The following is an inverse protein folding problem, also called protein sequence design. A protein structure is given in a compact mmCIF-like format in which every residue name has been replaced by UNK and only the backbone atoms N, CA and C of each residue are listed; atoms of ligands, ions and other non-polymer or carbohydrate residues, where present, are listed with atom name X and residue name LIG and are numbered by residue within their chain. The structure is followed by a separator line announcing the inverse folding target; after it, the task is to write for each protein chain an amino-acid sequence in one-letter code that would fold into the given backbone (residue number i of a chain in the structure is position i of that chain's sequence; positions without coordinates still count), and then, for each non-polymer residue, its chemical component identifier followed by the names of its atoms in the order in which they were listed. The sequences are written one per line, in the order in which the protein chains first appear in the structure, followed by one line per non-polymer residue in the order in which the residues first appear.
data_IF_949447191662
#
_entry.id   IF_949447191662
#
_cell.length_a   1.000
_cell.length_b   1.000
_cell.length_c   1.000
_cell.angle_alpha   90.00
_cell.angle_beta   90.00
_cell.angle_gamma   90.00
#
_symmetry.space_group_name_H-M   'P 1'
#
loop_
_entity.id
_entity.type
_entity.pdbx_description
1 polymer ?
#
# COMPACT_ATOMS: atom_id res chain seq x y z
N UNK A 1 20.47 -74.19 -5.94
CA UNK A 1 19.59 -73.65 -6.18
C UNK A 1 19.25 -73.26 -4.86
N UNK A 2 18.96 -71.88 -4.42
CA UNK A 2 19.04 -71.33 -2.90
C UNK A 2 18.25 -70.42 -3.26
N UNK A 3 16.60 -70.34 -3.00
CA UNK A 3 16.11 -68.74 -3.21
C UNK A 3 15.60 -67.81 -1.92
N UNK A 4 16.47 -66.92 -2.11
CA UNK A 4 16.55 -66.00 -1.15
C UNK A 4 14.75 -65.47 -0.54
N UNK A 5 14.80 -66.15 0.58
CA UNK A 5 12.89 -64.57 1.48
C UNK A 5 13.55 -63.51 1.32
N UNK A 6 12.33 -62.73 0.55
CA UNK A 6 12.46 -61.34 0.04
C UNK A 6 11.82 -60.73 1.84
N UNK A 7 12.62 -59.87 2.12
CA UNK A 7 11.85 -59.31 3.08
C UNK A 7 10.94 -58.00 3.13
N UNK A 8 9.77 -58.29 3.63
CA UNK A 8 8.67 -57.36 4.04
C UNK A 8 8.47 -56.26 3.91
N UNK A 9 7.83 -55.55 3.61
CA UNK A 9 8.36 -54.15 3.27
C UNK A 9 7.67 -53.08 4.46
N UNK A 10 8.22 -52.32 5.01
CA UNK A 10 8.29 -51.39 6.11
C UNK A 10 7.04 -50.71 5.71
N UNK A 11 6.25 -50.50 5.33
CA UNK A 11 5.18 -49.98 5.06
C UNK A 11 4.10 -50.02 5.68
N UNK A 12 3.88 -50.78 6.27
CA UNK A 12 2.47 -51.10 7.14
C UNK A 12 2.60 -50.83 8.91
N UNK A 13 2.75 -50.29 9.12
CA UNK A 13 2.89 -49.82 10.93
C UNK A 13 2.58 -48.49 10.89
N UNK A 14 2.10 -48.77 9.63
CA UNK A 14 1.71 -46.54 10.25
C UNK A 14 0.06 -46.54 10.12
N UNK A 15 -0.58 -47.27 10.91
CA UNK A 15 -2.11 -47.55 11.11
C UNK A 15 -2.03 -46.74 12.62
N UNK A 16 -1.90 -45.27 12.59
CA UNK A 16 -2.95 -44.68 13.65
C UNK A 16 -3.53 -44.86 15.05
N UNK A 17 -2.88 -44.65 15.88
CA UNK A 17 -3.27 -44.60 17.28
C UNK A 17 -3.97 -43.53 17.61
N UNK A 18 -5.08 -43.41 17.93
CA UNK A 18 -6.15 -42.76 18.02
C UNK A 18 -5.67 -41.53 19.35
N UNK A 19 -4.13 -42.40 20.27
CA UNK A 19 -3.63 -41.12 21.35
C UNK A 19 -2.86 -40.53 20.47
N UNK A 20 -2.37 -39.97 19.82
CA UNK A 20 -1.35 -39.01 19.05
C UNK A 20 -1.89 -37.60 19.33
N UNK A 21 -0.98 -37.01 20.15
CA UNK A 21 -1.22 -35.53 20.34
C UNK A 21 -1.67 -34.81 19.39
N UNK A 22 -0.71 -34.96 18.68
CA UNK A 22 -0.70 -34.00 17.04
C UNK A 22 -1.86 -34.20 16.08
N UNK A 23 -2.54 -35.23 16.22
CA UNK A 23 -3.33 -36.38 15.01
C UNK A 23 -4.85 -35.64 15.91
N UNK A 24 -5.31 -35.46 17.38
CA UNK A 24 -6.03 -35.11 18.25
C UNK A 24 -5.99 -33.67 18.09
N UNK A 25 -4.57 -32.99 17.74
CA UNK A 25 -5.29 -31.40 17.82
C UNK A 25 -5.33 -31.10 16.53
N UNK A 26 -5.07 -31.39 15.66
CA UNK A 26 -5.28 -31.40 13.75
C UNK A 26 -6.90 -31.63 14.02
N UNK A 27 -7.82 -32.72 14.24
CA UNK A 27 -8.98 -33.43 14.59
C UNK A 27 -10.00 -31.77 14.76
N UNK A 28 -9.31 -31.81 16.16
CA UNK A 28 -9.90 -30.40 16.90
C UNK A 28 -10.04 -29.31 16.46
N UNK A 29 -9.10 -29.31 15.71
CA UNK A 29 -9.20 -27.74 14.85
C UNK A 29 -9.73 -27.81 13.82
N UNK A 30 -9.77 -29.26 12.57
CA UNK A 30 -11.01 -28.82 11.83
C UNK A 30 -11.77 -29.21 11.98
N UNK A 31 -12.70 -29.67 12.95
CA UNK A 31 -13.67 -29.08 13.75
C UNK A 31 -14.43 -28.14 13.94
N UNK A 32 -13.53 -27.38 13.82
CA UNK A 32 -13.85 -25.46 14.22
C UNK A 32 -13.65 -24.92 12.57
N UNK A 33 -12.34 -25.18 12.24
CA UNK A 33 -11.87 -24.31 11.20
C UNK A 33 -12.88 -24.78 9.34
N UNK A 34 -13.17 -26.04 9.54
CA UNK A 34 -13.72 -26.33 8.51
C UNK A 34 -15.70 -26.37 8.21
N UNK A 35 -16.32 -25.44 9.11
CA UNK A 35 -17.36 -24.99 8.88
C UNK A 35 -18.07 -24.24 7.91
N UNK A 36 -16.76 -23.42 7.35
CA UNK A 36 -17.01 -22.75 5.97
C UNK A 36 -15.84 -22.96 5.19
N UNK A 37 -16.44 -23.06 4.00
CA UNK A 37 -15.66 -23.34 2.89
C UNK A 37 -15.11 -21.84 1.89
N UNK A 38 -16.00 -20.81 1.72
CA UNK A 38 -15.33 -19.88 1.60
C UNK A 38 -15.91 -18.27 2.50
N UNK A 39 -15.50 -17.51 2.49
CA UNK A 39 -16.14 -16.27 3.19
C UNK A 39 -17.10 -15.47 2.34
N UNK A 40 -17.57 -16.16 1.18
CA UNK A 40 -18.60 -15.48 0.45
C UNK A 40 -19.78 -16.07 1.61
N UNK A 41 -20.18 -17.53 1.92
CA UNK A 41 -21.08 -18.22 2.67
C UNK A 41 -20.96 -16.98 4.00
N UNK A 42 -20.28 -16.43 4.50
CA UNK A 42 -20.23 -15.95 5.62
C UNK A 42 -21.28 -14.43 5.57
N UNK A 43 -21.47 -13.88 4.46
CA UNK A 43 -21.98 -12.63 4.05
C UNK A 43 -23.52 -12.85 3.52
N UNK A 44 -23.70 -14.47 2.89
CA UNK A 44 -25.19 -14.81 2.82
C UNK A 44 -25.93 -15.21 3.63
N UNK A 45 -25.67 -15.62 5.07
CA UNK A 45 -25.97 -16.86 5.76
C UNK A 45 -26.42 -15.92 7.32
N UNK A 46 -27.51 -15.47 7.24
CA UNK A 46 -27.85 -15.05 8.39
C UNK A 46 -27.52 -15.16 9.64
N UNK A 47 -27.64 -16.50 10.01
CA UNK A 47 -26.66 -17.28 11.02
C UNK A 47 -25.50 -17.21 11.26
N UNK A 48 -24.97 -16.48 12.01
CA UNK A 48 -23.54 -16.92 12.21
C UNK A 48 -22.87 -18.41 12.74
N UNK A 49 -21.74 -18.44 12.02
CA UNK A 49 -21.37 -20.04 12.22
C UNK A 49 -20.38 -20.24 13.45
N UNK A 50 -19.74 -19.13 13.93
CA UNK A 50 -18.81 -19.12 15.31
C UNK A 50 -19.39 -18.56 16.16
N UNK A 51 -20.04 -16.85 15.98
CA UNK A 51 -20.75 -16.05 17.08
C UNK A 51 -21.22 -16.74 18.17
N UNK A 52 -21.95 -17.67 18.72
CA UNK A 52 -22.84 -18.80 19.47
C UNK A 52 -21.48 -19.40 20.24
N UNK A 53 -19.95 -19.61 19.76
CA UNK A 53 -18.99 -20.39 20.48
C UNK A 53 -18.23 -19.62 21.70
N UNK A 54 -18.16 -20.24 22.68
CA UNK A 54 -16.80 -19.60 23.41
C UNK A 54 -16.06 -19.07 23.01
N UNK A 55 -14.99 -18.30 23.45
CA UNK A 55 -13.68 -18.29 23.06
C UNK A 55 -12.70 -19.12 23.22
N UNK A 56 -12.55 -20.00 24.04
CA UNK A 56 -11.93 -21.21 24.41
C UNK A 56 -12.07 -21.75 23.36
N UNK A 57 -13.27 -22.54 22.87
CA UNK A 57 -13.67 -23.05 21.72
C UNK A 57 -13.02 -22.48 20.90
N UNK A 58 -13.26 -21.27 20.27
CA UNK A 58 -12.76 -21.14 19.17
C UNK A 58 -11.26 -20.40 19.11
N UNK A 59 -10.17 -20.32 20.30
CA UNK A 59 -8.83 -20.18 20.05
C UNK A 59 -8.12 -21.71 20.60
N UNK A 60 -8.30 -22.09 21.29
CA UNK A 60 -7.87 -23.49 21.99
C UNK A 60 -6.97 -24.96 21.33
N UNK A 61 -8.00 -25.13 20.32
CA UNK A 61 -7.63 -26.02 19.50
C UNK A 61 -6.84 -25.02 18.28
N UNK A 62 -7.05 -23.86 18.03
CA UNK A 62 -5.75 -23.22 17.04
C UNK A 62 -4.63 -23.34 17.57
N UNK A 63 -4.21 -22.57 18.62
CA UNK A 63 -2.88 -22.62 19.80
C UNK A 63 -2.32 -23.77 19.71
N UNK A 64 -3.10 -24.87 20.00
CA UNK A 64 -3.02 -25.98 20.00
C UNK A 64 -1.96 -27.23 19.03
N UNK A 65 -2.63 -26.35 17.98
CA UNK A 65 -2.30 -27.00 16.80
C UNK A 65 -1.06 -26.22 16.22
N UNK A 66 -0.56 -24.79 16.46
CA UNK A 66 0.14 -24.21 16.28
C UNK A 66 1.57 -24.66 16.77
N UNK A 67 1.33 -25.10 17.91
CA UNK A 67 2.38 -25.38 18.86
C UNK A 67 2.94 -26.66 18.78
N UNK A 68 2.15 -27.61 18.28
CA UNK A 68 2.51 -29.12 18.09
C UNK A 68 2.52 -29.40 16.65
N UNK A 69 2.13 -28.27 15.52
CA UNK A 69 2.04 -28.09 14.03
C UNK A 69 3.00 -27.69 13.06
N UNK A 70 3.95 -26.94 13.64
CA UNK A 70 4.51 -25.95 12.34
C UNK A 70 3.87 -25.20 10.79
N UNK A 71 3.42 -26.91 10.35
CA UNK A 71 2.98 -26.88 9.00
C UNK A 71 1.44 -26.12 8.74
N UNK A 72 1.19 -26.51 10.18
CA UNK A 72 -0.35 -25.77 10.47
C UNK A 72 -0.67 -24.14 10.18
N UNK A 73 0.45 -23.88 10.03
CA UNK A 73 0.21 -22.30 10.25
C UNK A 73 -0.55 -21.29 9.12
N UNK A 74 -0.74 -21.80 8.28
CA UNK A 74 -1.09 -21.32 6.96
C UNK A 74 -2.35 -21.80 7.09
N UNK A 75 -3.14 -22.98 7.78
CA UNK A 75 -4.05 -22.91 8.53
C UNK A 75 -5.23 -22.38 9.17
N UNK A 76 -4.09 -21.68 9.84
CA UNK A 76 -4.85 -21.31 11.31
C UNK A 76 -4.47 -19.47 10.98
N UNK A 77 -3.80 -19.31 10.00
CA UNK A 77 -3.87 -17.73 9.09
C UNK A 77 -5.49 -18.00 8.71
N UNK A 78 -5.50 -19.02 7.91
CA UNK A 78 -6.78 -18.85 7.32
C UNK A 78 -8.12 -19.13 7.81
N UNK A 79 -7.83 -19.90 8.81
CA UNK A 79 -9.26 -19.61 10.11
C UNK A 79 -9.04 -18.74 11.10
N UNK A 80 -8.11 -17.62 10.98
CA UNK A 80 -8.14 -16.35 11.62
C UNK A 80 -9.00 -15.44 10.60
N UNK A 81 -8.40 -15.60 8.89
CA UNK A 81 -9.18 -14.56 8.39
C UNK A 81 -10.74 -15.11 8.12
N UNK A 82 -11.26 -16.26 8.48
CA UNK A 82 -12.72 -16.73 8.21
C UNK A 82 -13.33 -15.73 9.72
N UNK A 83 -12.47 -15.58 10.42
CA UNK A 83 -13.33 -15.80 12.16
C UNK A 83 -13.36 -13.70 12.21
N UNK A 84 -12.64 -13.20 10.84
CA UNK A 84 -12.09 -11.88 10.99
C UNK A 84 -13.51 -11.44 9.92
N UNK A 85 -14.00 -12.41 8.73
CA UNK A 85 -15.09 -12.15 8.02
C UNK A 85 -16.16 -12.24 8.76
N UNK A 86 -16.55 -12.99 9.78
CA UNK A 86 -17.55 -13.27 10.42
C UNK A 86 -17.63 -11.93 11.47
N UNK A 87 -16.71 -11.52 12.20
CA UNK A 87 -16.57 -10.66 13.04
C UNK A 87 -16.90 -9.46 12.51
N UNK A 88 -16.58 -9.01 11.18
CA UNK A 88 -16.50 -7.80 10.35
C UNK A 88 -17.70 -7.35 9.82
N UNK A 89 -18.63 -8.53 9.59
CA UNK A 89 -20.30 -8.31 8.95
C UNK A 89 -20.61 -8.68 10.05
N UNK A 90 -20.37 -8.96 11.02
CA UNK A 90 -21.14 -8.66 12.33
C UNK A 90 -21.43 -7.13 12.81
N UNK A 91 -20.53 -6.69 13.15
CA UNK A 91 -19.74 -5.40 12.83
C UNK A 91 -20.51 -4.67 12.69
N UNK A 92 -20.60 -4.58 11.01
CA UNK A 92 -21.10 -3.75 10.13
C UNK A 92 -22.64 -3.96 10.08
N UNK A 93 -23.34 -5.24 10.44
CA UNK A 93 -24.24 -5.17 10.03
C UNK A 93 -25.25 -4.71 11.34
N UNK A 94 -24.50 -4.24 12.60
CA UNK A 94 -25.22 -3.91 13.54
C UNK A 94 -24.96 -2.25 13.55
N UNK A 95 -24.01 -1.87 12.78
CA UNK A 95 -23.55 -0.32 12.61
C UNK A 95 -25.13 0.11 11.54
N UNK A 96 -25.26 -0.77 10.55
CA UNK A 96 -26.42 -0.50 9.63
C UNK A 96 -27.87 -0.35 10.16
N UNK A 97 -27.96 -1.64 11.15
CA UNK A 97 -28.97 -1.81 12.12
C UNK A 97 -29.39 -2.11 13.44
N UNK A 98 -29.16 -0.96 14.31
CA UNK A 98 -29.24 -1.26 15.47
C UNK A 98 -30.15 -2.40 16.60
N UNK A 99 -30.69 -2.85 15.75
CA UNK A 99 -31.98 -4.06 16.41
C UNK A 99 -31.01 -4.92 15.63
N UNK A 100 -30.03 -5.23 15.02
CA UNK A 100 -29.35 -6.25 14.43
C UNK A 100 -28.78 -7.20 16.06
N UNK A 101 -29.36 -7.99 16.45
CA UNK A 101 -29.58 -8.70 18.29
C UNK A 101 -28.15 -9.62 17.94
N UNK A 102 -27.52 -10.14 17.37
CA UNK A 102 -26.23 -10.78 16.98
C UNK A 102 -24.99 -10.31 17.85
N UNK A 103 -24.72 -11.05 19.11
CA UNK A 103 -23.27 -10.74 19.57
C UNK A 103 -22.18 -10.91 18.94
N UNK A 104 -21.50 -10.10 18.51
CA UNK A 104 -20.15 -10.29 17.78
C UNK A 104 -18.95 -10.63 18.69
N UNK A 105 -18.88 -10.53 20.37
CA UNK A 105 -18.36 -10.15 21.17
C UNK A 105 -16.95 -11.14 21.48
N UNK A 106 -17.48 -12.83 21.37
CA UNK A 106 -16.92 -13.91 21.13
C UNK A 106 -15.71 -13.82 20.05
N UNK A 107 -16.32 -13.24 19.11
CA UNK A 107 -15.31 -13.64 17.66
C UNK A 107 -14.55 -12.92 17.42
N UNK A 108 -14.58 -11.81 17.81
CA UNK A 108 -14.11 -10.52 17.82
C UNK A 108 -12.88 -10.78 19.02
N UNK A 109 -13.06 -11.26 20.33
CA UNK A 109 -11.63 -11.64 21.25
C UNK A 109 -11.01 -12.71 20.95
N UNK A 110 -11.73 -13.46 19.95
CA UNK A 110 -10.94 -14.92 19.49
C UNK A 110 -10.01 -14.29 18.44
N UNK A 111 -10.39 -13.63 17.50
CA UNK A 111 -9.73 -12.82 16.52
C UNK A 111 -8.19 -11.69 17.35
N UNK A 112 -8.69 -11.21 18.21
CA UNK A 112 -7.54 -10.73 18.87
C UNK A 112 -6.40 -11.59 19.69
N UNK A 113 -7.25 -12.53 20.39
CA UNK A 113 -5.97 -13.88 20.66
C UNK A 113 -5.26 -14.05 19.44
N UNK A 114 -6.31 -15.31 18.40
CA UNK A 114 -5.32 -15.41 17.68
C UNK A 114 -3.66 -14.59 16.99
N UNK A 115 -4.49 -13.44 16.45
CA UNK A 115 -3.82 -12.47 15.87
C UNK A 115 -2.45 -12.33 16.82
N UNK A 116 -2.95 -12.05 17.90
CA UNK A 116 -1.50 -11.80 19.14
C UNK A 116 -0.99 -13.07 19.12
N UNK A 117 -1.19 -13.75 19.16
CA UNK A 117 -0.90 -15.01 19.27
C UNK A 117 0.56 -15.36 18.01
N UNK A 118 -0.33 -15.12 16.74
CA UNK A 118 0.78 -14.90 15.60
C UNK A 118 1.69 -13.95 15.42
N UNK A 119 1.60 -12.46 16.35
CA UNK A 119 2.38 -11.83 16.30
C UNK A 119 3.43 -12.15 17.33
N UNK A 120 3.51 -13.05 18.19
CA UNK A 120 4.17 -13.71 19.26
C UNK A 120 5.18 -14.32 18.59
N UNK A 121 5.12 -15.01 17.34
CA UNK A 121 5.79 -15.92 16.70
C UNK A 121 6.28 -15.31 16.03
N UNK A 122 5.97 -14.34 14.81
CA UNK A 122 7.20 -13.61 14.24
C UNK A 122 8.04 -12.98 15.06
N UNK A 123 7.63 -12.33 16.13
CA UNK A 123 8.74 -11.98 17.41
C UNK A 123 9.90 -12.83 17.95
N UNK A 124 9.33 -14.25 17.73
CA UNK A 124 9.62 -15.04 18.53
C UNK A 124 10.99 -15.70 17.92
N UNK A 125 10.85 -15.54 16.63
CA UNK A 125 11.85 -16.31 15.73
C UNK A 125 12.08 -15.39 14.55
N UNK A 126 13.66 -15.28 13.87
CA UNK A 126 14.01 -14.86 12.99
C UNK A 126 13.36 -15.65 11.54
N UNK A 127 12.09 -15.88 11.16
CA UNK A 127 11.51 -16.43 10.57
C UNK A 127 10.79 -15.05 9.32
N UNK A 128 12.18 -15.16 8.58
CA UNK A 128 11.65 -13.52 7.42
C UNK A 128 10.75 -14.47 6.94
N UNK A 129 10.96 -16.35 6.49
CA UNK A 129 9.59 -16.82 5.48
C UNK A 129 7.97 -16.57 6.21
N UNK A 130 8.29 -16.97 7.48
CA UNK A 130 6.95 -16.65 8.34
C UNK A 130 6.23 -15.10 7.85
N UNK A 131 6.70 -14.35 8.33
CA UNK A 131 6.99 -12.77 8.28
C UNK A 131 5.85 -12.31 6.77
N UNK A 132 7.14 -13.10 5.71
CA UNK A 132 6.75 -12.77 4.32
C UNK A 132 5.29 -13.47 3.89
N UNK A 133 5.20 -14.96 4.63
CA UNK A 133 3.65 -15.73 4.30
C UNK A 133 2.33 -15.06 5.16
N UNK A 134 2.75 -14.28 6.52
CA UNK A 134 1.76 -13.56 6.83
C UNK A 134 1.26 -11.99 6.51
N UNK A 135 2.27 -11.58 5.87
CA UNK A 135 2.19 -10.58 4.36
C UNK A 135 1.34 -10.73 3.15
N UNK A 136 1.85 -11.48 2.36
CA UNK A 136 1.40 -11.82 1.42
C UNK A 136 -0.59 -12.43 1.97
N UNK A 137 -0.30 -12.95 2.70
CA UNK A 137 -1.73 -13.73 3.10
C UNK A 137 -2.96 -12.43 3.95
N UNK A 138 -2.19 -11.82 4.61
CA UNK A 138 -3.14 -10.66 5.01
C UNK A 138 -3.03 -9.61 4.11
N UNK A 139 -2.27 -9.04 3.04
CA UNK A 139 -2.77 -8.22 1.69
C UNK A 139 -4.18 -8.96 0.98
N UNK A 140 -4.07 -10.17 0.68
CA UNK A 140 -4.95 -10.91 0.44
C UNK A 140 -6.32 -10.74 0.83
N UNK A 141 -6.41 -11.25 2.61
CA UNK A 141 -7.41 -11.25 3.06
C UNK A 141 -8.14 -9.28 3.31
N UNK A 142 -7.14 -8.34 2.79
CA UNK A 142 -7.83 -7.37 3.07
C UNK A 142 -8.66 -6.84 1.68
N UNK A 143 -7.54 -7.36 0.78
CA UNK A 143 -8.69 -7.26 -0.59
C UNK A 143 -9.69 -8.03 -0.57
N UNK A 144 -10.30 -9.12 -0.13
CA UNK A 144 -11.34 -10.29 0.19
C UNK A 144 -12.21 -8.90 0.67
N UNK A 145 -11.88 -8.76 2.06
CA UNK A 145 -12.53 -7.84 2.71
C UNK A 145 -12.90 -6.64 2.42
N UNK A 146 -12.24 -6.05 1.77
CA UNK A 146 -12.54 -4.94 0.98
C UNK A 146 -14.04 -5.51 -0.24
N UNK A 147 -13.58 -6.05 -1.11
CA UNK A 147 -14.47 -6.67 -1.83
C UNK A 147 -15.57 -7.49 -1.57
N UNK A 148 -15.88 -7.84 0.08
CA UNK A 148 -17.30 -8.23 0.38
C UNK A 148 -17.80 -7.14 0.71
N UNK A 149 -17.27 -5.83 1.21
CA UNK A 149 -17.88 -4.67 2.05
C UNK A 149 -18.28 -3.16 1.72
N UNK A 150 -17.01 -3.05 0.10
CA UNK A 150 -17.65 -1.81 -0.13
C UNK A 150 -18.65 -1.17 -0.64
N UNK A 151 -19.47 -2.02 -1.26
CA UNK A 151 -20.87 -2.07 -1.69
C UNK A 151 -22.16 -1.64 -0.84
N UNK A 152 -21.64 -2.41 0.77
CA UNK A 152 -22.55 -2.10 1.99
C UNK A 152 -23.01 -1.02 2.31
N UNK A 153 -24.24 -1.00 2.53
CA UNK A 153 -25.25 0.77 3.23
C UNK A 153 -24.02 1.46 3.94
N UNK A 154 -23.53 0.83 5.02
CA UNK A 154 -22.35 1.65 5.49
C UNK A 154 -21.35 2.33 4.84
N UNK A 155 -20.88 1.75 3.92
CA UNK A 155 -19.67 1.97 3.21
C UNK A 155 -20.25 3.29 1.65
N UNK A 156 -21.03 2.89 1.54
CA UNK A 156 -22.07 4.09 0.60
C UNK A 156 -22.42 5.44 1.65
N UNK A 157 -22.59 5.35 2.98
CA UNK A 157 -22.62 6.28 3.35
C UNK A 157 -21.44 6.97 3.80
N UNK A 158 -20.52 6.30 4.29
CA UNK A 158 -19.02 6.74 4.85
C UNK A 158 -18.37 7.56 3.47
N UNK A 159 -18.42 7.04 2.59
CA UNK A 159 -17.84 7.30 0.91
C UNK A 159 -17.20 5.90 0.69
N UNK A 160 -16.74 6.07 -0.26
CA UNK A 160 -16.24 4.87 -1.23
C UNK A 160 -14.50 4.47 -1.11
N UNK A 161 -13.96 6.34 -1.34
CA UNK A 161 -12.52 6.75 -1.49
C UNK A 161 -12.23 6.15 -0.54
N UNK A 162 -10.35 5.63 -0.99
CA UNK A 162 -9.75 4.67 0.10
C UNK A 162 -9.49 5.58 1.40
N UNK A 163 -9.34 7.09 1.93
CA UNK A 163 -9.60 7.34 3.33
C UNK A 163 -10.94 7.19 3.59
N UNK A 164 -11.82 6.95 3.30
CA UNK A 164 -12.73 6.71 4.08
C UNK A 164 -13.20 5.40 4.36
N UNK A 165 -12.91 4.43 3.29
CA UNK A 165 -12.71 2.78 3.44
C UNK A 165 -11.90 2.82 4.68
N UNK A 166 -10.27 3.12 4.56
CA UNK A 166 -9.51 3.26 5.70
C UNK A 166 -10.23 3.22 6.99
N UNK A 167 -10.91 4.60 7.17
CA UNK A 167 -11.28 5.05 8.36
C UNK A 167 -12.59 3.64 8.71
N UNK A 168 -13.62 3.64 7.80
CA UNK A 168 -14.61 2.29 8.11
C UNK A 168 -14.03 0.91 8.41
N UNK A 169 -13.01 0.80 8.16
CA UNK A 169 -12.73 -0.30 8.11
C UNK A 169 -11.69 -0.47 9.45
N UNK A 170 -10.89 0.54 9.62
CA UNK A 170 -10.19 0.60 11.24
C UNK A 170 -11.40 0.83 12.45
N UNK A 171 -12.54 1.34 11.90
CA UNK A 171 -13.79 1.25 13.14
C UNK A 171 -13.98 -0.33 13.63
N UNK A 172 -13.80 -1.40 12.83
CA UNK A 172 -13.88 -2.67 13.18
C UNK A 172 -12.73 -3.18 14.12
N UNK A 173 -12.68 -3.73 15.17
CA UNK A 173 -12.03 -4.16 16.53
C UNK A 173 -11.33 -5.33 15.37
N UNK A 174 -12.24 -6.07 15.01
CA UNK A 174 -10.89 -7.25 14.22
C UNK A 174 -10.64 -6.98 13.32
N UNK A 175 -10.60 -5.90 12.23
CA UNK A 175 -9.82 -5.45 11.23
C UNK A 175 -8.71 -4.70 12.15
N UNK A 176 -9.26 -3.98 13.15
CA UNK A 176 -7.54 -3.52 13.72
C UNK A 176 -6.71 -3.92 14.57
N UNK A 177 -7.04 -5.71 14.98
CA UNK A 177 -6.18 -6.61 15.44
C UNK A 177 -5.51 -6.92 14.30
N UNK A 178 -5.93 -7.55 13.04
CA UNK A 178 -5.17 -8.05 12.04
C UNK A 178 -4.34 -6.52 11.41
N UNK A 179 -4.89 -5.36 11.62
CA UNK A 179 -3.55 -3.89 10.79
C UNK A 179 -2.23 -4.23 12.03
N UNK A 180 -2.58 -4.67 13.02
CA UNK A 180 -1.48 -4.93 14.33
C UNK A 180 -0.93 -6.19 14.06
N UNK A 181 -1.03 -7.13 13.27
CA UNK A 181 -0.42 -8.57 13.01
C UNK A 181 -0.07 -8.34 12.09
N UNK A 182 -0.52 -7.86 10.74
CA UNK A 182 0.32 -6.85 9.32
C UNK A 182 1.38 -5.87 9.52
N UNK A 183 0.84 -4.98 10.55
CA UNK A 183 2.05 -3.96 10.93
C UNK A 183 3.55 -4.39 11.37
N UNK A 184 3.05 -5.28 12.34
CA UNK A 184 4.43 -6.59 12.96
C UNK A 184 5.57 -7.59 12.01
N UNK A 185 4.65 -7.80 11.08
CA UNK A 185 4.58 -8.66 9.81
C UNK A 185 5.56 -8.05 9.09
N UNK A 186 5.68 -6.07 8.46
CA UNK A 186 5.61 -5.17 7.99
C UNK A 186 7.08 -5.03 8.55
N UNK A 187 6.98 -4.62 9.71
CA UNK A 187 8.06 -3.86 10.64
C UNK A 187 9.36 -4.69 10.78
N UNK A 188 9.06 -6.35 10.84
CA UNK A 188 10.49 -7.52 10.58
C UNK A 188 10.60 -7.59 9.48
N UNK A 189 9.84 -7.51 8.37
CA UNK A 189 10.70 -7.60 7.36
C UNK A 189 11.28 -6.50 6.50
N UNK A 190 10.49 -4.95 6.89
CA UNK A 190 11.57 -4.16 6.74
C UNK A 190 12.69 -3.97 7.38
N UNK A 191 13.16 -4.27 8.42
CA UNK A 191 13.98 -4.77 8.85
C UNK A 191 15.37 -5.99 8.16
N UNK A 192 14.45 -6.57 7.99
CA UNK A 192 15.60 -8.08 7.47
C UNK A 192 15.25 -8.36 5.88
N UNK A 193 14.67 -7.79 5.20
CA UNK A 193 13.69 -8.25 4.10
C UNK A 193 12.90 -7.26 3.50
N UNK A 194 13.68 -5.76 3.19
CA UNK A 194 12.69 -4.45 2.38
C UNK A 194 12.08 -4.54 1.39
N UNK A 195 13.07 -5.44 0.38
CA UNK A 195 12.66 -5.71 -1.04
C UNK A 195 11.63 -6.52 -1.49
N UNK A 196 11.53 -7.99 -0.26
CA UNK A 196 10.31 -8.73 -0.58
C UNK A 196 9.03 -7.72 0.21
N UNK A 197 9.06 -7.34 0.91
CA UNK A 197 7.97 -6.13 1.30
C UNK A 197 7.67 -5.57 1.06
N UNK A 198 8.08 -5.14 0.38
CA UNK A 198 7.86 -3.82 -1.05
C UNK A 198 7.16 -4.28 -2.33
N UNK A 199 7.91 -5.82 -2.72
CA UNK A 199 7.53 -6.32 -4.14
C UNK A 199 6.00 -7.22 -3.34
N UNK A 200 5.76 -7.22 -2.35
CA UNK A 200 4.70 -8.27 -1.60
C UNK A 200 3.46 -7.00 -1.98
N UNK A 201 3.43 -6.25 -1.34
CA UNK A 201 2.81 -4.96 -1.32
C UNK A 201 2.56 -4.13 -2.77
N UNK A 202 3.56 -4.04 -3.85
CA UNK A 202 2.86 -3.31 -5.02
C UNK A 202 2.24 -5.00 -5.54
N UNK A 203 2.43 -5.68 -5.34
CA UNK A 203 1.98 -7.50 -6.27
C UNK A 203 0.45 -7.15 -5.77
N UNK A 204 0.13 -6.83 -4.54
CA UNK A 204 -1.62 -6.48 -3.78
C UNK A 204 -1.91 -5.32 -4.44
N UNK A 205 -1.30 -4.22 -4.76
CA UNK A 205 -1.27 -2.96 -5.08
C UNK A 205 -2.27 -2.97 -6.54
N UNK A 206 -1.84 -4.09 -7.46
CA UNK A 206 -2.49 -4.26 -8.86
C UNK A 206 -3.73 -4.18 -8.86
N UNK A 207 -4.26 -4.68 -7.61
CA UNK A 207 -5.63 -4.82 -7.34
C UNK A 207 -6.98 -3.43 -7.12
N UNK A 208 -5.97 -2.47 -7.15
CA UNK A 208 -6.51 -1.08 -7.48
C UNK A 208 -7.06 -0.37 -6.33
N UNK A 209 -8.26 -0.09 -6.78
CA UNK A 209 -9.48 0.14 -5.13
C UNK A 209 -9.47 -0.48 -4.26
N UNK A 210 -9.65 -1.71 -4.25
CA UNK A 210 -9.79 -2.79 -3.20
C UNK A 210 -8.38 -2.66 -2.57
N UNK A 211 -7.37 -1.95 -2.74
CA UNK A 211 -6.05 -2.45 -1.88
C UNK A 211 -5.58 -0.76 -1.70
N UNK A 212 -5.97 -0.07 -2.31
CA UNK A 212 -5.77 1.31 -2.42
C UNK A 212 -5.84 1.98 -0.65
N UNK A 213 -6.55 1.51 -0.17
CA UNK A 213 -7.07 2.05 1.12
C UNK A 213 -6.14 1.42 2.37
N UNK A 214 -5.01 0.27 2.10
CA UNK A 214 -3.97 0.02 2.23
C UNK A 214 -2.55 0.32 2.67
N UNK A 215 -2.47 1.29 1.35
CA UNK A 215 -1.01 1.86 1.28
C UNK A 215 -1.44 3.53 1.97
N UNK A 216 -2.62 3.61 2.36
CA UNK A 216 -3.00 4.82 3.34
C UNK A 216 -2.54 4.20 4.88
N UNK A 217 -2.95 3.18 5.33
CA UNK A 217 -2.67 2.28 6.45
C UNK A 217 -1.39 2.31 6.57
N UNK A 218 -0.20 1.55 5.57
CA UNK A 218 0.98 1.51 5.36
C UNK A 218 1.95 2.99 5.50
N UNK A 219 1.88 3.60 4.78
CA UNK A 219 2.39 4.66 4.95
C UNK A 219 2.08 5.79 6.14
N UNK A 220 0.62 5.86 6.78
CA UNK A 220 0.60 5.69 8.27
C UNK A 220 1.53 5.41 9.25
N UNK A 221 1.54 4.21 9.23
CA UNK A 221 2.26 3.22 10.27
C UNK A 221 3.84 3.30 9.62
N UNK A 222 3.94 3.22 8.43
CA UNK A 222 5.72 3.28 8.79
C UNK A 222 6.75 4.39 7.16
N UNK A 223 5.97 5.95 7.73
CA UNK A 223 6.17 6.53 6.53
C UNK A 223 7.51 7.14 5.97
N UNK A 224 8.75 6.84 7.27
CA UNK A 224 9.84 6.97 6.38
C UNK A 224 10.64 6.26 5.29
N UNK A 225 10.21 4.70 5.71
CA UNK A 225 10.82 3.68 4.67
C UNK A 225 9.76 3.56 3.46
N UNK A 226 8.32 4.10 3.35
CA UNK A 226 7.02 3.92 2.63
C UNK A 226 7.48 5.04 1.34
N UNK A 227 7.46 6.26 2.04
CA UNK A 227 7.93 7.57 1.74
C UNK A 227 8.69 7.45 0.18
N UNK A 228 10.20 6.70 1.09
CA UNK A 228 11.60 6.81 0.35
C UNK A 228 11.29 6.21 -0.67
N UNK A 229 10.75 4.76 -0.59
CA UNK A 229 10.37 3.39 -1.13
C UNK A 229 9.37 4.29 -2.54
N UNK A 230 8.47 4.71 -2.48
CA UNK A 230 7.34 5.23 -3.35
C UNK A 230 8.37 6.42 -4.11
N UNK A 231 8.76 7.39 -3.50
CA UNK A 231 9.50 7.93 -4.31
C UNK A 231 10.67 7.70 -5.10
N UNK A 232 11.50 6.86 -5.09
CA UNK A 232 12.36 5.94 -5.70
C UNK A 232 11.83 5.12 -6.65
N UNK A 233 10.31 4.48 -6.44
CA UNK A 233 10.10 3.41 -7.19
C UNK A 233 9.06 4.20 -8.25
N UNK A 234 8.55 5.41 -8.03
CA UNK A 234 7.48 6.45 -8.52
C UNK A 234 8.56 6.99 -9.54
N UNK A 235 9.60 8.07 -9.46
CA UNK A 235 11.07 8.34 -9.94
C UNK A 235 11.28 7.28 -11.20
N UNK A 236 11.51 5.87 -11.05
CA UNK A 236 11.86 5.06 -12.04
C UNK A 236 10.69 4.51 -12.61
N UNK A 237 10.03 4.97 -12.55
CA UNK A 237 8.28 4.67 -13.08
C UNK A 237 7.97 5.79 -14.39
N UNK A 238 8.57 6.81 -13.35
CA UNK A 238 8.30 8.05 -14.35
C UNK A 238 9.09 7.99 -15.30
N UNK A 239 10.21 7.83 -15.10
CA UNK A 239 11.85 7.58 -16.22
C UNK A 239 11.23 6.80 -17.49
N UNK A 240 11.02 5.81 -16.92
CA UNK A 240 10.60 4.84 -17.92
C UNK A 240 9.11 5.71 -18.99
N UNK A 241 8.10 5.96 -18.54
CA UNK A 241 7.00 6.45 -18.65
C UNK A 241 7.48 7.49 -19.80
N UNK A 242 8.42 8.73 -19.23
CA UNK A 242 8.66 9.54 -20.27
C UNK A 242 9.64 9.23 -21.60
N UNK A 243 10.47 8.48 -21.11
CA UNK A 243 11.22 7.60 -22.28
C UNK A 243 10.33 7.00 -22.98
N UNK A 244 9.45 6.08 -23.13
CA UNK A 244 8.20 5.14 -23.56
C UNK A 244 7.35 6.11 -24.59
N UNK A 245 6.99 7.11 -23.90
CA UNK A 245 6.30 8.35 -24.92
C UNK A 245 6.82 9.06 -25.35
N UNK A 246 8.34 9.28 -25.14
CA UNK A 246 9.36 9.60 -26.41
C UNK A 246 9.32 9.27 -27.64
N UNK A 247 9.50 7.46 -27.39
CA UNK A 247 9.53 6.58 -28.07
C UNK A 247 8.28 6.79 -29.14
N UNK A 248 7.08 6.64 -28.60
CA UNK A 248 6.09 6.83 -29.71
C UNK A 248 5.85 8.04 -30.03
N UNK A 249 5.97 8.94 -29.99
CA UNK A 249 5.73 10.37 -30.32
C UNK A 249 6.84 10.28 -31.96
N UNK A 250 8.10 10.05 -31.31
CA UNK A 250 9.12 9.80 -32.74
C UNK A 250 9.05 9.08 -33.76
N UNK A 251 7.85 7.50 -33.33
CA UNK A 251 7.62 7.05 -33.93
C UNK A 251 5.84 7.37 -34.91
N UNK A 252 5.60 8.22 -33.99
CA UNK A 252 4.06 8.31 -34.97
C UNK A 252 2.87 8.29 -34.20
N UNK A 253 3.13 7.01 -33.68
CA UNK A 253 1.83 6.16 -32.80
C UNK A 253 1.46 6.64 -31.74
N UNK A 254 0.40 7.76 -31.91
CA UNK A 254 -0.58 8.33 -30.71
C UNK A 254 -1.15 7.47 -30.45
N UNK A 255 -1.89 6.36 -30.89
CA UNK A 255 -2.42 5.20 -29.97
C UNK A 255 -1.72 4.76 -28.71
N UNK A 256 -0.79 4.29 -29.49
CA UNK A 256 0.18 3.47 -28.17
C UNK A 256 0.69 4.73 -26.99
N UNK A 257 0.96 5.48 -27.07
CA UNK A 257 1.03 7.19 -26.10
C UNK A 257 0.25 6.86 -25.77
N UNK A 258 -1.39 7.22 -26.52
CA UNK A 258 -2.59 7.41 -25.63
C UNK A 258 -2.77 5.88 -24.68
N UNK A 259 -2.68 4.72 -24.48
CA UNK A 259 -2.73 3.82 -23.92
C UNK A 259 -1.53 3.71 -22.23
N UNK A 260 -0.24 4.13 -22.71
CA UNK A 260 0.84 3.84 -21.69
C UNK A 260 0.46 5.53 -21.17
N UNK A 261 -0.04 6.74 -21.24
CA UNK A 261 -0.73 7.68 -20.56
C UNK A 261 -1.54 6.77 -19.60
N UNK A 262 -2.40 6.04 -19.87
CA UNK A 262 -3.69 5.54 -19.27
C UNK A 262 -2.93 4.62 -18.07
N UNK A 263 -2.28 3.65 -18.55
CA UNK A 263 -1.58 2.96 -17.97
C UNK A 263 -0.92 3.59 -16.76
N UNK A 264 -0.04 4.53 -17.09
CA UNK A 264 0.93 5.51 -15.75
C UNK A 264 -0.08 6.20 -15.12
N UNK A 265 -0.95 7.02 -15.64
CA UNK A 265 -1.64 7.54 -14.64
C UNK A 265 -3.00 6.62 -13.55
N UNK A 266 -2.83 5.78 -13.87
CA UNK A 266 -3.63 4.32 -12.68
C UNK A 266 -2.38 4.08 -11.83
N UNK A 267 -1.27 3.68 -12.35
CA UNK A 267 -0.13 3.59 -11.59
C UNK A 267 0.14 5.16 -10.56
N UNK A 268 -0.04 5.92 -11.19
CA UNK A 268 0.66 7.26 -9.68
C UNK A 268 -0.27 7.91 -9.10
N UNK A 269 -1.93 7.37 -9.47
CA UNK A 269 -3.02 7.84 -8.98
C UNK A 269 -3.35 7.07 -7.37
N UNK A 270 -2.46 5.74 -6.96
CA UNK A 270 -2.28 5.35 -5.40
C UNK A 270 -1.21 6.07 -4.46
N UNK A 271 -0.39 5.97 -5.28
CA UNK A 271 1.24 6.92 -5.05
C UNK A 271 0.54 8.79 -4.71
N UNK A 272 -0.42 9.17 -5.66
CA UNK A 272 -0.65 10.69 -5.25
C UNK A 272 -1.66 10.47 -4.58
N UNK A 273 -2.59 9.70 -4.25
CA UNK A 273 -3.25 9.67 -2.49
C UNK A 273 -2.80 9.05 -1.56
N UNK A 274 -1.66 9.00 -1.38
CA UNK A 274 -0.87 8.23 0.09
C UNK A 274 0.10 9.78 0.03
N UNK A 275 0.39 10.78 -0.78
CA UNK A 275 0.86 11.77 -0.48
C UNK A 275 0.24 12.88 0.03
N UNK A 276 -1.27 13.09 -0.74
CA UNK A 276 -2.37 13.52 -0.14
C UNK A 276 -2.55 13.50 1.28
N UNK A 277 -3.05 12.31 1.67
CA UNK A 277 -3.25 11.45 3.16
C UNK A 277 -1.91 12.01 3.74
N UNK A 278 -0.73 11.60 3.70
CA UNK A 278 0.28 12.25 4.35
C UNK A 278 0.69 13.68 4.71
N UNK A 279 0.06 14.33 3.49
CA UNK A 279 0.21 15.69 3.97
C UNK A 279 -1.30 16.27 4.10
N UNK A 280 -1.62 15.90 4.63
CA UNK A 280 -3.38 16.17 5.51
C UNK A 280 -2.77 16.07 6.70
N UNK A 281 -2.20 15.09 7.14
CA UNK A 281 -1.96 14.57 8.14
C UNK A 281 -0.59 15.42 8.87
N UNK A 282 0.47 16.23 7.95
CA UNK A 282 1.66 16.99 8.30
C UNK A 282 2.93 16.04 8.70
N UNK A 283 3.00 14.96 8.04
CA UNK A 283 3.94 13.98 8.01
C UNK A 283 5.50 14.86 7.78
N UNK A 284 6.03 14.50 9.12
CA UNK A 284 7.55 14.76 8.85
C UNK A 284 8.24 14.22 7.92
N UNK A 285 8.28 13.10 7.35
CA UNK A 285 8.81 11.98 7.22
C UNK A 285 8.48 12.32 5.89
N UNK A 286 7.34 12.67 5.15
CA UNK A 286 7.08 13.19 3.82
C UNK A 286 7.79 14.57 3.84
N UNK A 287 7.72 15.48 4.21
CA UNK A 287 8.68 16.67 3.94
C UNK A 287 10.52 16.34 4.44
N UNK A 288 11.06 15.70 5.06
CA UNK A 288 12.26 15.33 5.13
C UNK A 288 13.08 14.17 4.13
N UNK A 289 11.68 13.22 3.65
CA UNK A 289 12.68 12.46 2.36
C UNK A 289 12.33 13.14 0.93
N UNK A 290 11.87 13.73 0.66
CA UNK A 290 11.48 14.78 -0.22
C UNK A 290 12.55 15.45 -0.33
N UNK A 291 12.87 16.43 0.49
CA UNK A 291 13.73 17.50 0.85
C UNK A 291 14.88 16.71 0.30
N UNK A 292 15.37 15.37 1.12
CA UNK A 292 16.35 14.88 0.37
C UNK A 292 16.16 14.58 -0.79
N UNK A 293 15.13 13.67 -1.87
CA UNK A 293 15.52 13.76 -2.71
C UNK A 293 15.44 14.90 -3.69
N UNK A 294 14.85 15.98 -3.13
CA UNK A 294 14.99 17.52 -4.05
C UNK A 294 16.41 18.21 -3.96
N UNK A 295 17.39 17.56 -2.98
CA UNK A 295 18.65 17.95 -2.42
C UNK A 295 19.51 17.53 -3.28
N UNK A 296 19.22 16.29 -3.47
CA UNK A 296 20.17 14.94 -4.55
C UNK A 296 19.64 15.50 -5.87
N UNK A 297 18.44 15.60 -6.53
CA UNK A 297 18.22 16.11 -7.52
C UNK A 297 18.55 17.22 -7.90
N UNK A 298 18.98 18.49 -7.17
CA UNK A 298 19.71 19.54 -7.55
C UNK A 298 21.06 19.38 -7.73
N UNK A 299 21.55 18.63 -6.83
CA UNK A 299 23.23 18.56 -6.98
C UNK A 299 23.59 17.91 -8.42
N UNK A 300 22.67 16.72 -8.87
CA UNK A 300 22.56 15.98 -10.34
C UNK A 300 22.27 17.29 -11.33
N UNK A 301 21.29 17.49 -11.66
CA UNK A 301 20.91 19.00 -12.06
C UNK A 301 22.18 19.91 -12.19
N UNK A 302 23.09 20.12 -11.75
CA UNK A 302 23.98 21.24 -11.47
C UNK A 302 24.77 20.59 -12.10
N UNK A 303 25.39 19.57 -12.24
CA UNK A 303 26.28 18.82 -12.51
C UNK A 303 26.05 17.75 -14.00
N UNK A 304 25.12 18.30 -14.38
CA UNK A 304 24.60 17.67 -16.00
C UNK A 304 25.18 18.49 -16.92
N UNK A 305 26.13 18.37 -17.85
CA UNK A 305 26.37 19.20 -18.85
C UNK A 305 25.04 18.85 -20.04
N UNK A 306 24.80 17.61 -20.33
CA UNK A 306 23.79 17.28 -21.68
C UNK A 306 22.71 17.60 -21.17
N UNK A 307 21.80 18.11 -21.69
CA UNK A 307 20.18 18.39 -21.73
C UNK A 307 19.48 17.22 -22.17
N UNK A 308 19.94 16.36 -22.93
CA UNK A 308 19.40 15.53 -23.71
C UNK A 308 18.66 14.53 -23.05
N UNK A 309 17.69 13.71 -23.31
CA UNK A 309 16.55 12.63 -21.96
C UNK A 309 17.34 11.50 -22.76
N UNK A 310 18.30 11.11 -21.93
CA UNK A 310 18.71 9.64 -22.05
C UNK A 310 18.36 8.62 -21.01
N UNK A 311 18.91 7.20 -21.44
CA UNK A 311 18.69 6.54 -20.48
C UNK A 311 18.78 6.77 -18.64
N UNK A 312 20.13 6.96 -19.16
CA UNK A 312 20.82 7.46 -17.92
C UNK A 312 20.62 8.88 -17.44
N UNK A 313 19.86 9.54 -17.72
CA UNK A 313 19.02 10.59 -17.21
C UNK A 313 18.00 10.63 -15.34
N UNK A 314 18.83 11.61 -14.69
CA UNK A 314 18.01 11.23 -13.33
C UNK A 314 16.56 12.25 -13.69
N UNK A 315 15.58 11.46 -13.21
CA UNK A 315 14.27 12.37 -13.41
C UNK A 315 13.40 12.75 -12.15
N UNK A 316 14.22 12.45 -10.74
CA UNK A 316 13.53 12.87 -9.89
C UNK A 316 12.95 14.22 -9.74
N UNK A 317 13.76 15.09 -10.14
CA UNK A 317 12.94 16.45 -10.16
C UNK A 317 11.75 16.75 -10.86
N UNK A 318 11.86 16.25 -12.14
CA UNK A 318 10.40 16.17 -12.83
C UNK A 318 9.76 15.54 -12.44
N UNK A 319 9.77 14.14 -11.89
CA UNK A 319 8.74 13.34 -11.13
C UNK A 319 8.13 14.33 -9.89
N UNK A 320 9.02 14.75 -9.08
CA UNK A 320 8.63 15.59 -7.89
C UNK A 320 7.58 16.37 -8.51
N UNK A 321 7.79 17.29 -9.72
CA UNK A 321 7.13 18.43 -10.17
C UNK A 321 5.81 17.53 -10.23
N UNK A 322 5.29 16.30 -11.66
CA UNK A 322 4.59 15.76 -11.70
C UNK A 322 3.82 15.41 -10.26
N UNK A 323 4.23 14.93 -9.38
CA UNK A 323 3.24 14.97 -7.57
C UNK A 323 3.06 15.88 -7.42
N UNK A 324 3.35 17.50 -7.38
CA UNK A 324 3.12 18.23 -6.93
C UNK A 324 1.77 18.42 -8.12
N UNK A 325 2.06 18.39 -8.99
CA UNK A 325 0.91 19.02 -10.20
C UNK A 325 -0.08 18.36 -10.04
N UNK A 326 -0.16 16.82 -9.34
CA UNK A 326 -1.07 16.05 -9.37
C UNK A 326 -2.17 16.60 -7.93
N UNK A 327 -1.30 17.67 -7.37
CA UNK A 327 -2.28 17.62 -6.21
C UNK A 327 -1.68 19.02 -5.38
N UNK A 328 -2.76 19.83 -5.32
CA UNK A 328 -2.33 21.45 -4.52
C UNK A 328 -2.33 21.25 -3.19
N UNK A 329 -2.87 20.13 -2.80
CA UNK A 329 -2.26 19.79 -0.78
C UNK A 329 -0.64 19.23 -0.87
N UNK A 330 -0.55 19.02 -1.68
CA UNK A 330 1.28 18.52 -1.70
C UNK A 330 1.74 19.66 -2.20
N UNK A 331 1.35 19.89 -3.07
CA UNK A 331 2.18 21.35 -3.19
C UNK A 331 2.33 22.06 -2.09
N UNK A 332 1.15 23.02 -1.60
CA UNK A 332 1.14 23.99 -0.37
C UNK A 332 2.21 23.09 0.56
N UNK A 333 1.67 21.79 0.96
CA UNK A 333 2.74 20.95 2.27
C UNK A 333 4.00 21.15 1.76
N UNK A 334 4.88 20.74 0.85
CA UNK A 334 6.36 20.80 0.29
C UNK A 334 6.44 22.02 -0.01
N UNK A 335 5.49 23.54 -0.53
CA UNK A 335 6.14 24.57 -0.29
C UNK A 335 6.48 25.34 0.52
N UNK A 336 5.71 24.47 1.85
CA UNK A 336 6.07 25.42 3.19
C UNK A 336 7.56 24.95 3.87
N UNK A 337 8.37 23.56 3.45
CA UNK A 337 9.47 22.93 3.80
C UNK A 337 10.64 22.79 2.96
N UNK A 338 9.98 23.27 1.99
CA UNK A 338 11.45 23.08 1.25
C UNK A 338 11.61 24.40 -0.54
N UNK A 339 10.72 25.47 -0.01
CA UNK A 339 11.30 26.79 -0.30
C UNK A 339 12.47 27.37 -0.48
N UNK A 340 13.23 27.43 0.45
CA UNK A 340 14.55 27.64 0.84
C UNK A 340 15.61 27.10 -0.42
N UNK A 341 15.34 25.80 -1.12
CA UNK A 341 16.08 25.06 -1.67
C UNK A 341 15.99 25.63 -2.90
N UNK A 342 14.71 26.12 -3.38
CA UNK A 342 14.82 26.81 -4.94
C UNK A 342 14.80 28.04 -4.90
N UNK A 343 15.86 27.79 -5.49
CA UNK A 343 16.76 28.97 -6.20
C UNK A 343 16.93 29.58 -7.91
N UNK A 344 17.04 30.80 -8.16
CA UNK A 344 16.59 31.01 -9.63
C UNK A 344 17.60 29.90 -10.42
N UNK A 345 18.70 30.02 -10.58
CA UNK A 345 19.41 29.01 -11.08
C UNK A 345 19.10 26.89 -11.29
N UNK A 346 18.60 27.03 -10.12
CA UNK A 346 18.05 25.95 -10.10
C UNK A 346 16.51 25.40 -11.16
N UNK A 347 15.64 26.97 -10.54
CA UNK A 347 14.23 26.76 -11.60
C UNK A 347 14.77 27.00 -13.29
N UNK A 348 15.57 27.67 -13.87
CA UNK A 348 15.89 27.64 -14.86
C UNK A 348 16.56 26.53 -15.32
N UNK A 349 17.55 25.53 -14.58
CA UNK A 349 18.13 24.14 -15.21
C UNK A 349 16.67 23.57 -15.08
N UNK A 350 15.54 23.20 -14.07
CA UNK A 350 14.50 22.30 -13.99
C UNK A 350 13.74 22.82 -15.06
N UNK A 351 13.31 23.78 -15.45
CA UNK A 351 12.66 23.94 -16.85
C UNK A 351 12.98 23.84 -17.92
N UNK A 352 14.67 24.17 -18.20
CA UNK A 352 15.24 23.09 -18.79
C UNK A 352 15.31 21.90 -19.59
N UNK A 353 14.87 20.97 -18.60
CA UNK A 353 14.80 19.20 -18.40
C UNK A 353 13.54 18.98 -18.45
N UNK A 354 12.53 19.98 -17.44
CA UNK A 354 11.03 19.48 -17.77
C UNK A 354 10.79 19.67 -19.34
N UNK A 355 11.44 20.89 -20.22
CA UNK A 355 11.01 21.27 -21.53
C UNK A 355 11.86 19.84 -22.32
N UNK A 356 12.11 18.86 -22.21
CA UNK A 356 12.80 17.84 -22.87
C UNK A 356 11.60 16.86 -22.47
N UNK A 357 10.63 16.82 -21.93
CA UNK A 357 9.22 15.75 -22.00
C UNK A 357 8.51 16.12 -21.95
N UNK A 358 7.58 15.28 -22.55
CA UNK A 358 6.09 15.69 -23.41
C UNK A 358 5.51 16.19 -21.90
N UNK A 359 4.58 17.21 -21.97
CA UNK A 359 3.73 17.68 -20.73
C UNK A 359 2.83 17.27 -20.40
N UNK A 360 2.84 15.96 -21.12
CA UNK A 360 1.31 14.83 -20.78
C UNK A 360 1.76 14.51 -19.84
N UNK A 361 3.25 13.82 -19.73
CA UNK A 361 3.56 13.25 -18.50
C UNK A 361 3.59 13.81 -17.15
N UNK A 362 3.45 15.45 -17.56
CA UNK A 362 4.02 16.49 -16.79
C UNK A 362 2.74 16.64 -16.07
N UNK A 363 1.68 17.22 -16.79
CA UNK A 363 0.88 18.05 -16.02
C UNK A 363 -0.63 17.38 -15.68
N UNK A 364 -1.83 17.66 -15.04
CA UNK A 364 -2.76 16.71 -15.32
C UNK A 364 -3.26 17.25 -16.73
N UNK A 365 -4.87 16.93 -16.83
CA UNK A 365 -5.61 16.89 -17.40
C UNK A 365 -6.66 17.63 -16.71
N UNK A 366 -6.89 19.42 -16.72
CA UNK A 366 -7.55 19.98 -16.16
C UNK A 366 -8.83 20.43 -16.96
N UNK A 367 -10.25 19.96 -16.91
CA UNK A 367 -11.44 20.25 -17.69
C UNK A 367 -11.78 21.41 -17.74
N UNK A 368 -11.79 21.78 -18.93
CA UNK A 368 -12.29 23.66 -18.84
C UNK A 368 -10.69 24.59 -18.83
N UNK A 369 -9.41 24.21 -18.71
CA UNK A 369 -8.22 24.71 -18.91
C UNK A 369 -7.41 24.53 -20.03
N UNK A 370 -6.77 25.24 -20.84
CA UNK A 370 -5.75 25.15 -21.73
C UNK A 370 -4.84 24.27 -21.33
N UNK A 371 -4.19 23.20 -21.95
CA UNK A 371 -3.31 22.53 -21.52
C UNK A 371 -1.66 22.63 -22.00
N UNK A 372 -1.36 23.83 -21.54
CA UNK A 372 0.05 24.68 -21.36
C UNK A 372 0.42 24.56 -19.74
N UNK A 373 2.19 24.80 -19.60
CA UNK A 373 2.57 25.39 -18.18
C UNK A 373 2.02 26.65 -17.86
N UNK A 374 1.54 27.65 -18.48
CA UNK A 374 0.97 29.06 -18.22
C UNK A 374 -0.09 28.94 -17.93
N UNK A 375 -0.83 28.17 -18.25
CA UNK A 375 -2.64 28.02 -17.67
C UNK A 375 -2.16 26.99 -16.65
N UNK A 376 -1.96 26.25 -16.30
CA UNK A 376 -1.47 25.29 -15.40
C UNK A 376 -1.00 26.36 -14.28
N UNK A 377 -0.12 26.90 -14.61
CA UNK A 377 0.80 27.86 -13.18
C UNK A 377 -0.10 28.84 -13.23
N UNK A 378 -1.03 30.13 -13.60
CA UNK A 378 -1.98 30.74 -13.37
C UNK A 378 -2.94 30.50 -12.68
N UNK A 379 -3.19 28.58 -12.19
CA UNK A 379 -4.42 28.30 -11.53
C UNK A 379 -3.88 27.70 -10.25
N UNK A 380 -2.15 27.39 -10.79
CA UNK A 380 -1.50 26.59 -9.32
C UNK A 380 -1.29 27.86 -8.24
N UNK A 381 -1.23 28.81 -8.82
CA UNK A 381 -0.56 30.35 -7.75
C UNK A 381 -1.57 30.63 -6.84
N UNK A 382 -2.97 30.59 -7.26
CA UNK A 382 -4.42 30.30 -6.59
C UNK A 382 -4.23 29.30 -4.99
N UNK A 383 -3.47 28.47 -4.85
CA UNK A 383 -3.37 27.43 -4.02
C UNK A 383 -1.87 27.98 -2.57
N UNK A 384 -1.56 28.61 -3.10
CA UNK A 384 -0.09 29.00 -2.36
C UNK A 384 -0.59 30.31 -1.54
N UNK A 385 0.00 30.31 -0.53
CA UNK A 385 -0.41 31.25 0.36
C UNK A 385 1.06 32.55 -0.05
N UNK A 386 0.56 33.80 0.76
CA UNK A 386 1.40 34.93 -0.05
C UNK A 386 2.85 34.86 0.28
N UNK A 387 3.12 34.45 1.44
CA UNK A 387 4.83 34.36 1.94
C UNK A 387 5.22 33.70 0.76
N UNK A 388 4.41 32.45 0.33
CA UNK A 388 5.38 31.59 -0.78
C UNK A 388 5.63 32.15 -2.49
N UNK A 389 4.47 33.14 -2.47
CA UNK A 389 4.08 33.15 -3.80
C UNK A 389 5.35 34.98 -3.89
N UNK A 390 5.39 35.26 -2.69
CA UNK A 390 6.33 36.36 -2.74
C UNK A 390 8.33 36.01 -3.11
N UNK A 391 7.92 35.01 -1.86
CA UNK A 391 9.64 34.39 -2.59
C UNK A 391 9.76 33.44 -3.47
N UNK A 392 8.79 32.81 -4.34
CA UNK A 392 8.92 32.29 -5.68
C UNK A 392 8.88 33.45 -6.94
N UNK A 393 8.33 35.21 -6.75
CA UNK A 393 8.33 35.74 -6.93
C UNK A 393 9.85 36.61 -7.18
N UNK A 394 10.59 36.68 -5.79
CA UNK A 394 11.45 37.05 -5.73
C UNK A 394 12.53 36.08 -6.28
N UNK A 395 12.17 34.58 -6.28
CA UNK A 395 13.20 34.03 -7.04
C UNK A 395 12.84 33.63 -8.65
N UNK A 396 11.65 34.23 -9.07
CA UNK A 396 11.75 34.19 -10.41
C UNK A 396 11.73 35.21 -11.25
N UNK A 397 12.31 36.55 -10.46
CA UNK A 397 11.98 37.95 -11.31
C UNK A 397 13.60 37.72 -11.43
N UNK A 398 14.80 37.34 -11.26
CA UNK A 398 15.76 37.10 -11.51
C UNK A 398 15.88 36.89 -13.24
N UNK A 399 14.94 35.63 -13.71
CA UNK A 399 15.19 34.96 -14.86
C UNK A 399 15.00 36.19 -16.04
N UNK A 400 13.47 36.88 -15.82
CA UNK A 400 13.34 37.60 -16.38
C UNK A 400 14.21 39.08 -16.65
N UNK A 401 15.00 39.59 -15.85
CA UNK A 401 15.51 40.94 -15.58
C UNK A 401 16.89 40.90 -15.50
N UNK A 402 17.69 39.97 -14.86
CA UNK A 402 18.90 40.16 -15.09
C UNK A 402 19.73 39.03 -16.43
N UNK A 403 20.62 40.34 -16.78
CA UNK A 403 21.20 39.50 -18.49
C UNK A 403 22.15 38.57 -17.61
N UNK A 404 22.79 38.65 -16.36
CA UNK A 404 23.80 38.06 -16.17
C UNK A 404 23.62 36.69 -15.29
N UNK A 405 22.26 36.05 -15.38
CA UNK A 405 22.17 34.69 -14.58
C UNK A 405 22.61 33.83 -15.13
N UNK A 406 23.21 33.40 -16.00
CA UNK A 406 23.80 32.71 -16.56
C UNK A 406 25.05 32.60 -16.39
N UNK A 407 25.82 33.66 -16.01
CA UNK A 407 27.51 33.55 -15.65
C UNK A 407 27.51 33.45 -13.98
N UNK A 408 26.96 33.26 -12.99
CA UNK A 408 26.89 32.80 -11.90
C UNK A 408 26.46 31.30 -11.38
#
# INVERSE_FOLDING_TARGET
MSQASRPSSAIDTLHSSPDNPTIRAISEFQAIASKVDDASSIYRVLRPFWASNSVANLVEPAEKVLSLVPSSRAAVLNYLGMLVHEATHLYFSKKENPYFGTDSSNVERAVRKLAHDLEQLISSTDQRSFSLQVLAYLCALFIELCTCNYERPIAKQAGIGPRALLILFQSSPSIGSLLMLFERAVANLLECAPDDCFSTLLDASRHGFYFDWMWLHVAAAFPAPVVSFLLKSGAEDFKQYALTIASHEQQGNQAAAFETHQVYNRKFMPLAETFIYLASKRNAELSSVTREMLIKGIAELNDANETTLISGTDLSLPFLFKIVTSSPDVLRFLAQHANELVKSSVVLKACMQISEISKHCILPMIPGVNHTYTAFLERFLCFLGDDTIASLLDTTLPIAFDEHIFSR
#
